data_IF_306609738543
#
_entry.id   IF_306609738543
#
_cell.length_a   1.000
_cell.length_b   1.000
_cell.length_c   1.000
_cell.angle_alpha   90.00
_cell.angle_beta   90.00
_cell.angle_gamma   90.00
#
_symmetry.space_group_name_H-M   'P 1'
#
loop_
_entity.id
_entity.type
_entity.pdbx_description
1 polymer ?
#
# COMPACT_ATOMS: atom_id res chain seq x y z
N UNK A 1 6.53 16.44 19.79
CA UNK A 1 7.77 16.60 19.93
C UNK A 1 8.30 16.03 18.73
N UNK A 2 9.54 17.04 18.20
CA UNK A 2 10.09 16.55 16.94
C UNK A 2 10.87 15.74 17.02
N UNK A 3 11.07 14.90 15.92
CA UNK A 3 11.44 13.41 15.89
C UNK A 3 13.03 13.52 16.02
N UNK A 4 13.65 14.86 15.88
CA UNK A 4 15.30 15.07 16.08
C UNK A 4 15.38 15.45 17.72
N UNK A 5 14.36 15.67 18.35
CA UNK A 5 14.38 15.67 19.89
C UNK A 5 14.31 14.70 20.17
N UNK A 6 13.67 13.74 19.79
CA UNK A 6 13.25 12.16 20.64
C UNK A 6 14.71 11.72 20.51
N UNK A 7 15.34 11.65 19.32
CA UNK A 7 16.37 10.93 19.00
C UNK A 7 18.20 11.34 19.87
N UNK A 8 17.68 13.04 19.77
CA UNK A 8 19.06 13.52 20.66
C UNK A 8 18.84 12.91 22.41
N UNK A 9 17.25 13.00 22.76
CA UNK A 9 17.04 12.38 23.80
C UNK A 9 17.74 11.22 24.10
N UNK A 10 17.20 10.39 23.12
CA UNK A 10 17.60 8.96 23.10
C UNK A 10 18.86 8.88 22.92
N UNK A 11 20.08 9.39 22.68
CA UNK A 11 21.30 9.40 22.40
C UNK A 11 21.77 10.01 23.84
N UNK A 12 21.63 10.66 24.38
CA UNK A 12 21.83 10.59 26.29
C UNK A 12 21.51 9.73 27.02
N UNK A 13 20.25 9.59 27.10
CA UNK A 13 19.91 8.52 27.78
C UNK A 13 20.40 7.17 27.67
N UNK A 14 20.45 6.66 26.42
CA UNK A 14 20.18 5.01 26.16
C UNK A 14 21.54 4.39 26.65
N UNK A 15 22.46 4.99 27.35
CA UNK A 15 24.24 4.58 28.20
C UNK A 15 23.95 4.68 29.57
N UNK A 16 23.17 5.50 29.90
CA UNK A 16 22.37 5.38 31.22
C UNK A 16 22.39 3.51 31.83
N UNK A 17 22.78 3.14 33.03
CA UNK A 17 22.24 1.80 33.15
C UNK A 17 20.58 1.41 33.91
N UNK A 18 19.99 2.20 33.97
CA UNK A 18 18.68 2.18 34.37
C UNK A 18 17.76 2.48 33.38
N UNK A 19 18.16 2.89 32.25
CA UNK A 19 17.51 3.07 31.04
C UNK A 19 16.92 1.66 30.46
N UNK A 20 15.34 2.41 30.05
CA UNK A 20 14.74 1.32 29.87
C UNK A 20 14.05 1.42 28.52
N UNK A 21 13.89 0.95 27.56
CA UNK A 21 13.94 1.75 26.07
C UNK A 21 12.52 1.44 25.95
N UNK A 22 11.80 0.52 26.93
CA UNK A 22 9.84 0.24 26.35
C UNK A 22 9.27 1.96 26.98
N UNK A 23 9.85 1.76 28.30
CA UNK A 23 9.52 3.00 28.81
C UNK A 23 9.56 4.10 28.23
N UNK A 24 10.68 4.80 27.14
CA UNK A 24 11.02 5.76 26.68
C UNK A 24 10.48 5.59 25.12
N UNK A 25 10.10 4.25 24.59
CA UNK A 25 9.13 4.32 23.57
C UNK A 25 7.20 5.00 23.70
N UNK A 26 7.18 4.29 25.02
CA UNK A 26 5.55 4.58 25.64
C UNK A 26 5.86 6.07 25.87
N UNK A 27 6.85 6.79 26.18
CA UNK A 27 6.39 8.33 27.16
C UNK A 27 6.77 9.35 25.49
N UNK A 28 7.31 8.65 24.53
CA UNK A 28 7.48 9.76 23.16
C UNK A 28 7.19 9.54 22.03
N UNK A 29 6.14 7.92 21.87
CA UNK A 29 5.26 7.64 20.78
C UNK A 29 4.26 7.50 21.29
N UNK A 30 3.39 7.93 20.17
CA UNK A 30 1.30 7.07 20.16
C UNK A 30 1.72 5.75 19.48
N UNK A 31 1.56 5.13 19.93
CA UNK A 31 0.97 3.79 19.39
C UNK A 31 -0.49 3.27 18.96
N UNK A 32 -0.56 3.14 17.70
CA UNK A 32 -1.82 2.86 16.85
C UNK A 32 -2.64 2.17 17.50
N UNK A 33 -4.09 2.89 17.72
CA UNK A 33 -5.25 1.82 18.58
C UNK A 33 -5.34 0.78 17.74
N UNK A 34 -5.12 -0.57 18.71
CA UNK A 34 -5.91 -1.71 18.06
C UNK A 34 -6.72 -1.64 17.69
N UNK A 35 -7.96 -1.63 16.46
CA UNK A 35 -9.42 -1.78 16.32
C UNK A 35 -9.73 -2.89 16.65
N UNK A 36 -9.74 -3.66 17.87
CA UNK A 36 -10.14 -4.77 18.00
C UNK A 36 -11.82 -4.10 18.24
N UNK A 37 -12.50 -4.65 17.04
CA UNK A 37 -13.90 -4.29 16.68
C UNK A 37 -14.66 -4.92 17.91
N UNK A 38 -15.56 -4.47 18.69
CA UNK A 38 -16.22 -4.58 19.50
C UNK A 38 -17.25 -5.29 18.52
N UNK A 39 -17.63 -5.90 17.61
CA UNK A 39 -17.93 -6.36 16.28
C UNK A 39 -18.22 -8.02 17.00
N UNK A 40 -19.20 -8.35 17.77
CA UNK A 40 -19.49 -9.81 17.63
C UNK A 40 -20.53 -10.08 16.42
N UNK A 41 -19.65 -11.43 15.69
CA UNK A 41 -20.33 -11.69 15.11
C UNK A 41 -22.10 -12.58 15.51
N UNK A 42 -23.00 -12.54 14.81
CA UNK A 42 -24.24 -13.04 15.67
C UNK A 42 -24.71 -14.16 14.71
N UNK A 43 -24.32 -15.71 15.52
CA UNK A 43 -24.59 -16.77 14.34
C UNK A 43 -26.26 -16.95 13.90
N UNK A 44 -26.53 -15.90 13.86
CA UNK A 44 -28.20 -15.80 12.96
C UNK A 44 -28.25 -14.93 12.22
N UNK A 45 -27.33 -14.63 11.72
CA UNK A 45 -27.20 -14.02 10.57
C UNK A 45 -26.91 -14.54 9.41
N UNK A 46 -27.24 -14.33 8.34
CA UNK A 46 -26.82 -14.98 6.95
C UNK A 46 -25.16 -14.61 6.89
N UNK A 47 -24.67 -15.37 6.09
CA UNK A 47 -23.31 -14.53 5.51
C UNK A 47 -23.32 -13.25 4.90
N UNK A 48 -24.52 -13.07 3.88
CA UNK A 48 -24.85 -11.74 3.32
C UNK A 48 -24.71 -10.37 4.32
N UNK A 49 -25.57 -11.01 5.46
CA UNK A 49 -26.04 -9.76 6.43
C UNK A 49 -24.74 -9.54 7.13
N UNK A 50 -24.11 -10.61 7.38
CA UNK A 50 -22.73 -10.61 8.54
C UNK A 50 -21.41 -9.68 7.55
N UNK A 51 -21.38 -9.89 6.71
CA UNK A 51 -20.78 -8.79 5.22
C UNK A 51 -21.31 -7.57 5.11
N UNK A 52 -22.43 -7.46 4.97
CA UNK A 52 -23.08 -6.14 5.37
C UNK A 52 -22.57 -4.91 6.00
N UNK A 53 -22.71 -6.21 7.46
CA UNK A 53 -22.33 -5.52 8.60
C UNK A 53 -21.37 -5.11 8.93
N UNK A 54 -20.23 -5.73 8.26
CA UNK A 54 -18.86 -5.27 8.65
C UNK A 54 -18.67 -3.85 8.16
N UNK A 55 -18.90 -3.56 6.47
CA UNK A 55 -18.47 -2.33 5.84
C UNK A 55 -18.54 -1.20 6.88
N UNK A 56 -19.25 -1.23 7.87
CA UNK A 56 -18.95 -0.06 8.58
C UNK A 56 -17.93 -0.24 9.81
N UNK A 57 -17.71 -1.13 10.06
CA UNK A 57 -16.66 -2.00 10.86
C UNK A 57 -15.53 -1.31 10.04
N UNK A 58 -14.96 -1.84 8.99
CA UNK A 58 -14.13 -2.02 8.04
C UNK A 58 -13.76 -0.32 7.35
N UNK A 59 -15.03 0.38 7.46
CA UNK A 59 -14.73 2.20 6.88
C UNK A 59 -13.78 2.75 8.29
N UNK A 60 -12.54 3.61 7.34
CA UNK A 60 -12.10 4.44 8.04
C UNK A 60 -12.82 6.09 7.52
N UNK A 61 -13.16 6.82 8.68
CA UNK A 61 -13.13 8.52 7.56
C UNK A 61 -11.52 8.76 7.39
N UNK A 62 -12.10 10.42 6.93
CA UNK A 62 -10.99 10.87 6.45
C UNK A 62 -10.02 11.82 7.92
N UNK A 63 -9.31 11.40 8.02
CA UNK A 63 -8.61 11.75 9.12
C UNK A 63 -7.60 13.30 9.02
N UNK A 64 -7.23 14.14 9.90
CA UNK A 64 -6.07 15.18 9.50
C UNK A 64 -4.82 13.98 9.69
N UNK A 65 -4.18 14.73 9.19
CA UNK A 65 -2.40 14.18 9.15
C UNK A 65 -1.95 14.59 10.12
N UNK A 66 -1.95 13.60 11.39
CA UNK A 66 -1.05 13.89 12.65
C UNK A 66 0.66 13.87 12.41
N UNK A 67 1.35 14.91 12.54
CA UNK A 67 2.63 15.10 12.04
C UNK A 67 3.13 14.26 12.36
N UNK A 68 4.03 13.47 11.86
CA UNK A 68 5.07 12.16 11.75
C UNK A 68 4.97 11.14 11.91
N UNK A 69 3.20 11.17 11.38
CA UNK A 69 2.90 9.54 11.50
C UNK A 69 3.52 9.08 10.14
N UNK A 70 3.03 7.67 10.18
CA UNK A 70 3.29 7.21 8.66
C UNK A 70 1.91 6.97 8.11
N UNK A 71 0.56 7.10 8.96
CA UNK A 71 -0.46 7.01 8.04
C UNK A 71 -0.48 8.34 7.11
N UNK A 72 -0.37 8.13 5.86
CA UNK A 72 -0.93 9.04 4.75
C UNK A 72 -1.91 9.81 4.74
N UNK A 73 -2.54 10.81 4.86
CA UNK A 73 -4.34 11.21 5.01
C UNK A 73 -4.79 10.85 3.26
N UNK A 74 -6.04 10.58 3.46
CA UNK A 74 -6.92 10.41 2.36
C UNK A 74 -8.01 11.60 1.94
N UNK A 75 -8.12 11.93 1.52
CA UNK A 75 -9.48 12.71 1.50
C UNK A 75 -10.49 12.22 1.33
N UNK A 76 -11.07 11.40 1.50
CA UNK A 76 -12.64 10.47 1.46
C UNK A 76 -12.07 9.00 2.41
N UNK A 77 -13.39 8.81 2.26
CA UNK A 77 -13.27 7.38 3.42
C UNK A 77 -13.09 6.45 2.93
N UNK A 78 -12.19 5.56 3.19
CA UNK A 78 -11.92 4.07 2.68
C UNK A 78 -11.83 2.91 3.69
N UNK A 79 -11.82 1.81 2.89
CA UNK A 79 -12.25 0.47 3.43
C UNK A 79 -10.34 -0.46 4.04
N UNK A 80 -10.70 -0.64 5.39
CA UNK A 80 -9.10 -1.48 5.52
C UNK A 80 -9.66 -3.17 5.25
N UNK A 81 -8.75 -4.22 5.29
CA UNK A 81 -8.90 -5.10 5.36
C UNK A 81 -9.14 -6.02 6.70
N UNK A 82 -8.89 -5.07 7.88
CA UNK A 82 -9.21 -5.11 9.48
C UNK A 82 -7.97 -5.79 9.56
N UNK A 83 -8.34 -6.30 11.46
CA UNK A 83 -7.77 -7.10 11.93
C UNK A 83 -6.26 -6.04 12.28
N UNK A 84 -5.17 -6.25 12.28
CA UNK A 84 -3.70 -5.96 12.08
C UNK A 84 -3.55 -4.48 11.15
N UNK A 85 -4.49 -4.49 10.02
CA UNK A 85 -4.55 -3.99 8.56
C UNK A 85 -5.15 -2.86 9.48
N UNK A 86 -5.02 -1.23 9.44
CA UNK A 86 -5.28 -0.55 9.81
C UNK A 86 -5.06 0.52 8.46
N UNK A 87 -4.63 0.55 7.17
CA UNK A 87 -4.62 1.47 6.28
C UNK A 87 -5.11 0.60 4.79
N UNK A 88 -5.19 0.92 4.23
CA UNK A 88 -5.99 0.82 2.78
C UNK A 88 -4.66 -0.23 1.86
N UNK A 89 -4.87 -1.26 1.04
CA UNK A 89 -4.42 -1.73 0.63
C UNK A 89 -4.89 -1.32 -1.26
N UNK A 90 -3.92 -1.41 -1.99
CA UNK A 90 -4.39 -1.18 -3.38
C UNK A 90 -5.23 -2.45 -4.30
N UNK A 91 -4.71 -3.44 -4.36
CA UNK A 91 -5.19 -4.36 -4.95
C UNK A 91 -6.53 -5.13 -4.17
N UNK A 92 -6.38 -5.62 -2.80
CA UNK A 92 -7.12 -5.64 -1.96
C UNK A 92 -8.25 -5.16 -2.20
N UNK A 93 -8.38 -3.51 -2.25
CA UNK A 93 -9.34 -3.01 -2.46
C UNK A 93 -10.22 -3.18 -3.56
N UNK A 94 -9.74 -3.76 -4.55
CA UNK A 94 -10.50 -3.83 -6.03
C UNK A 94 -11.24 -5.48 -5.74
N UNK A 95 -11.00 -6.05 -5.04
CA UNK A 95 -11.83 -7.04 -4.49
C UNK A 95 -12.73 -6.72 -3.55
N UNK A 96 -12.63 -5.86 -2.65
CA UNK A 96 -13.74 -5.11 -1.55
C UNK A 96 -14.85 -4.37 -2.38
N UNK A 97 -13.94 -3.74 -3.41
CA UNK A 97 -15.04 -2.92 -4.43
C UNK A 97 -16.04 -3.85 -4.84
N UNK A 98 -15.49 -4.84 -5.18
CA UNK A 98 -16.76 -5.41 -6.04
C UNK A 98 -17.61 -5.98 -4.95
N UNK A 99 -17.54 -6.37 -3.96
CA UNK A 99 -18.51 -6.72 -2.75
C UNK A 99 -19.00 -5.64 -2.65
N UNK A 100 -18.76 -4.36 -2.25
CA UNK A 100 -19.10 -3.39 -2.07
C UNK A 100 -20.70 -2.78 -3.33
N UNK A 101 -19.93 -2.71 -4.55
CA UNK A 101 -20.93 -2.90 -5.50
C UNK A 101 -22.40 -3.62 -5.34
N UNK A 102 -22.16 -4.83 -5.12
CA UNK A 102 -22.89 -5.95 -4.87
C UNK A 102 -23.69 -5.81 -3.88
N UNK A 103 -22.91 -5.22 -2.77
CA UNK A 103 -23.88 -4.47 -1.52
C UNK A 103 -24.80 -3.08 -1.57
N UNK A 104 -24.32 -2.98 -2.88
CA UNK A 104 -25.01 -1.59 -3.01
C UNK A 104 -24.51 -0.05 -2.64
N UNK A 105 -23.00 -0.06 -2.33
CA UNK A 105 -22.22 1.16 -1.46
C UNK A 105 -21.97 2.09 -2.78
N UNK A 106 -22.13 2.11 -3.68
CA UNK A 106 -21.62 3.15 -4.43
C UNK A 106 -21.36 4.82 -4.03
N UNK A 107 -21.60 5.11 -2.66
CA UNK A 107 -20.99 5.49 -2.25
C UNK A 107 -19.42 5.73 -1.64
N UNK A 108 -19.36 4.34 -1.24
CA UNK A 108 -18.12 3.80 -0.76
C UNK A 108 -17.00 3.84 -1.90
N UNK A 109 -17.79 3.12 -3.11
CA UNK A 109 -16.97 3.06 -4.33
C UNK A 109 -16.12 4.13 -4.94
N UNK A 110 -16.92 5.10 -4.72
CA UNK A 110 -16.83 6.27 -5.24
C UNK A 110 -15.36 7.13 -4.12
N UNK A 111 -15.57 6.97 -3.27
CA UNK A 111 -14.64 7.47 -2.20
C UNK A 111 -13.12 6.90 -2.41
N UNK A 112 -13.32 5.19 -2.29
CA UNK A 112 -11.92 4.65 -2.48
C UNK A 112 -11.35 4.86 -4.00
N UNK A 113 -12.33 5.29 -4.89
CA UNK A 113 -10.96 5.36 -6.26
C UNK A 113 -10.76 7.03 -6.62
N UNK A 114 -11.93 8.11 -5.92
CA UNK A 114 -11.48 9.09 -5.30
C UNK A 114 -9.81 9.63 -4.83
N UNK A 115 -10.07 8.39 -3.96
CA UNK A 115 -8.62 8.13 -3.27
C UNK A 115 -7.64 8.03 -3.64
N UNK A 116 -7.70 6.91 -4.12
CA UNK A 116 -6.79 6.22 -5.29
C UNK A 116 -6.13 7.45 -6.24
N UNK A 117 -7.03 7.82 -7.24
CA UNK A 117 -6.37 9.13 -7.94
C UNK A 117 -5.64 9.73 -7.66
N UNK A 118 -6.61 10.36 -5.81
CA UNK A 118 -5.77 11.32 -5.23
C UNK A 118 -4.58 11.02 -4.63
N UNK A 119 -3.89 9.93 -4.38
CA UNK A 119 -2.42 9.23 -4.36
C UNK A 119 -1.65 9.42 -5.86
N UNK A 120 -2.25 9.12 -6.66
CA UNK A 120 -1.61 9.07 -7.97
C UNK A 120 -1.17 10.19 -8.59
N UNK A 121 -1.86 11.75 -8.17
CA UNK A 121 -1.52 12.93 -8.13
C UNK A 121 -0.31 13.42 -7.38
N UNK A 122 -0.53 12.82 -5.61
CA UNK A 122 0.29 13.43 -4.98
C UNK A 122 1.81 12.52 -4.97
N UNK A 123 1.76 11.25 -5.42
CA UNK A 123 2.49 10.39 -5.05
C UNK A 123 3.45 10.11 -6.54
N UNK A 124 2.78 10.16 -7.48
CA UNK A 124 2.91 9.58 -8.66
C UNK A 124 2.70 8.23 -8.97
N UNK A 125 2.55 7.91 -7.99
CA UNK A 125 1.38 6.09 -8.49
C UNK A 125 0.77 5.94 -6.95
N UNK A 126 -0.19 4.69 -7.00
CA UNK A 126 -0.82 4.27 -6.01
C UNK A 126 0.43 3.37 -5.09
N UNK A 127 0.87 3.75 -3.88
CA UNK A 127 1.68 3.07 -2.71
C UNK A 127 1.16 1.59 -2.57
N UNK A 128 1.44 0.62 -2.45
CA UNK A 128 0.78 -0.78 -1.46
C UNK A 128 -0.12 -0.30 -0.71
N UNK A 129 -0.17 0.50 0.30
CA UNK A 129 -0.73 0.88 0.87
C UNK A 129 -0.58 1.83 1.62
N UNK A 130 -1.64 2.82 2.56
CA UNK A 130 -1.82 4.46 2.38
C UNK A 130 -0.32 4.68 3.79
N UNK A 131 0.76 4.27 3.92
CA UNK A 131 1.95 4.05 4.90
C UNK A 131 3.18 4.97 3.96
N UNK A 132 3.75 6.08 4.84
CA UNK A 132 5.06 6.15 4.18
C UNK A 132 6.29 5.31 3.36
N UNK A 133 6.14 3.89 4.18
CA UNK A 133 7.07 3.31 4.06
C UNK A 133 7.06 2.37 3.02
N UNK A 134 5.43 2.60 2.41
CA UNK A 134 4.92 2.10 1.19
C UNK A 134 5.19 2.90 -0.28
N UNK A 135 5.74 4.25 0.02
CA UNK A 135 5.65 5.25 -0.66
C UNK A 135 7.07 4.87 -1.99
N UNK A 136 7.47 3.71 -1.47
CA UNK A 136 8.49 3.15 -2.79
C UNK A 136 8.61 2.09 -3.44
N UNK A 137 7.26 1.70 -3.40
CA UNK A 137 6.82 0.37 -4.13
C UNK A 137 5.20 0.37 -4.30
N UNK A 138 4.68 0.00 -5.27
CA UNK A 138 3.07 -0.09 -5.55
C UNK A 138 2.79 -1.73 -5.45
N UNK A 139 1.79 -2.26 -5.85
CA UNK A 139 1.19 -3.19 -5.87
C UNK A 139 0.48 -3.49 -7.47
N UNK A 140 -0.11 -4.78 -7.74
CA UNK A 140 -0.51 -5.21 -9.05
C UNK A 140 -1.85 -4.23 -9.42
N UNK A 141 -1.55 -3.00 -10.46
CA UNK A 141 -2.58 -2.43 -10.76
C UNK A 141 -3.40 -2.78 -11.51
N UNK A 142 -4.61 -2.56 -10.64
CA UNK A 142 -5.80 -2.67 -10.62
C UNK A 142 -7.48 -1.74 -11.22
N UNK A 143 -6.41 -0.10 -10.67
CA UNK A 143 -6.86 0.76 -10.89
C UNK A 143 -8.09 0.74 -12.23
N UNK A 144 -7.49 0.59 -12.91
CA UNK A 144 -8.14 0.68 -14.34
C UNK A 144 -9.25 -0.05 -14.38
N UNK A 145 -9.26 -1.39 -13.85
CA UNK A 145 -10.19 -2.23 -13.51
C UNK A 145 -11.42 -2.29 -12.45
N UNK A 146 -10.46 -0.77 -11.46
CA UNK A 146 -11.39 0.12 -10.52
C UNK A 146 -12.36 0.74 -11.23
N UNK A 147 -11.84 1.48 -12.04
CA UNK A 147 -12.14 2.49 -13.29
C UNK A 147 -13.55 1.99 -14.05
N UNK A 148 -13.31 0.41 -14.49
CA UNK A 148 -14.10 -0.12 -15.66
C UNK A 148 -15.47 -0.82 -14.84
N UNK A 149 -15.26 -1.09 -13.40
CA UNK A 149 -16.46 -1.23 -12.61
C UNK A 149 -17.19 -0.28 -12.35
N UNK A 150 -16.88 0.95 -11.85
CA UNK A 150 -17.54 2.14 -11.82
C UNK A 150 -18.38 2.18 -13.01
N UNK A 151 -18.07 2.30 -14.32
CA UNK A 151 -19.00 2.31 -15.12
C UNK A 151 -19.89 1.48 -15.97
N UNK A 152 -19.85 0.29 -15.05
CA UNK A 152 -20.65 -1.09 -15.36
C UNK A 152 -22.03 -0.52 -13.92
N UNK A 153 -21.32 -0.08 -13.23
CA UNK A 153 -22.19 0.09 -11.68
C UNK A 153 -23.42 1.07 -12.07
N UNK A 154 -23.25 1.89 -13.00
CA UNK A 154 -23.82 2.78 -13.32
C UNK A 154 -23.63 4.49 -12.23
N UNK A 155 -21.99 4.35 -12.04
CA UNK A 155 -21.49 5.39 -11.31
C UNK A 155 -21.05 6.53 -12.59
N UNK A 156 -21.53 6.91 -13.18
CA UNK A 156 -21.31 8.24 -14.40
C UNK A 156 -19.92 8.85 -13.66
N UNK A 157 -18.77 9.02 -14.74
CA UNK A 157 -17.55 9.81 -14.65
C UNK A 157 -16.04 9.08 -14.23
N UNK A 158 -16.19 7.97 -15.17
CA UNK A 158 -14.86 7.14 -15.59
C UNK A 158 -14.04 8.14 -15.94
N UNK A 159 -14.70 9.34 -16.82
CA UNK A 159 -13.60 9.54 -17.85
C UNK A 159 -13.03 10.93 -17.11
N UNK A 160 -13.31 11.23 -16.02
CA UNK A 160 -12.42 11.96 -14.84
C UNK A 160 -10.78 11.31 -14.29
N UNK A 161 -11.35 9.78 -14.63
CA UNK A 161 -9.90 8.96 -14.43
C UNK A 161 -8.71 9.26 -15.32
N UNK A 162 -9.51 9.57 -16.63
CA UNK A 162 -8.30 9.62 -17.57
C UNK A 162 -7.07 9.57 -17.47
N UNK A 163 -6.59 10.60 -16.94
CA UNK A 163 -5.03 11.42 -16.51
C UNK A 163 -4.56 10.50 -15.74
N UNK A 164 -5.51 9.75 -14.24
CA UNK A 164 -4.53 9.26 -13.16
C UNK A 164 -4.37 8.07 -13.89
N UNK A 165 -5.05 7.15 -14.62
CA UNK A 165 -5.17 6.14 -15.57
C UNK A 165 -3.43 5.99 -16.01
N UNK A 166 -3.53 7.50 -16.80
CA UNK A 166 -1.81 7.93 -17.91
C UNK A 166 -0.89 7.89 -16.97
N UNK A 167 -1.23 8.83 -15.63
CA UNK A 167 -0.21 8.44 -14.65
C UNK A 167 0.53 7.40 -13.90
N UNK A 168 -0.86 6.87 -13.90
CA UNK A 168 0.41 5.07 -13.36
C UNK A 168 0.82 4.66 -14.28
N UNK A 169 0.34 4.64 -15.44
CA UNK A 169 0.97 3.92 -16.60
C UNK A 169 2.45 4.70 -16.92
N UNK A 170 2.40 6.06 -16.64
CA UNK A 170 3.78 6.53 -17.19
C UNK A 170 4.79 6.33 -15.93
N UNK A 171 3.90 5.60 -14.53
CA UNK A 171 5.07 5.32 -13.58
C UNK A 171 5.67 3.66 -13.63
N UNK A 172 4.85 3.19 -14.12
CA UNK A 172 4.85 1.76 -14.89
C UNK A 172 5.97 1.37 -16.07
N UNK A 173 5.82 2.81 -16.74
CA UNK A 173 6.84 2.55 -17.98
C UNK A 173 8.09 3.58 -17.85
N UNK A 174 8.13 4.06 -16.71
CA UNK A 174 9.65 4.96 -16.55
C UNK A 174 10.96 4.51 -16.80
N UNK A 175 11.68 5.32 -17.69
CA UNK A 175 12.70 4.44 -17.77
C UNK A 175 12.50 3.77 -19.75
N UNK A 176 11.43 3.30 -20.36
CA UNK A 176 11.04 2.67 -21.19
C UNK A 176 12.09 2.95 -22.80
N UNK A 177 12.06 4.36 -22.71
CA UNK A 177 12.41 4.93 -23.84
C UNK A 177 14.23 4.33 -24.44
N UNK A 178 14.73 4.49 -22.84
CA UNK A 178 16.38 4.56 -22.85
C UNK A 178 16.74 3.28 -22.73
N UNK A 179 15.70 2.05 -22.58
CA UNK A 179 16.49 0.85 -22.22
C UNK A 179 16.96 -0.11 -24.00
N UNK A 180 18.28 -0.28 -23.82
CA UNK A 180 18.66 -1.52 -24.45
C UNK A 180 17.60 -2.80 -24.28
N UNK A 181 18.22 -3.96 -25.17
CA UNK A 181 17.80 -4.93 -25.45
C UNK A 181 18.34 -5.94 -24.28
N UNK A 182 17.88 -6.61 -23.46
CA UNK A 182 18.27 -7.33 -21.81
C UNK A 182 19.39 -6.22 -20.91
N UNK A 183 18.26 -5.12 -21.07
CA UNK A 183 18.33 -4.10 -19.25
C UNK A 183 16.88 -4.14 -18.93
N UNK A 184 16.94 -3.52 -17.40
CA UNK A 184 15.85 -3.54 -17.19
C UNK A 184 16.32 -2.35 -16.18
N UNK A 185 15.28 -1.65 -16.15
CA UNK A 185 15.35 -0.02 -15.19
C UNK A 185 13.86 0.35 -14.18
N UNK A 186 13.64 -0.01 -13.08
CA UNK A 186 12.56 -0.12 -12.19
C UNK A 186 11.92 -1.03 -12.43
N UNK A 187 10.55 -0.90 -13.02
CA UNK A 187 10.07 -1.84 -13.45
C UNK A 187 9.27 -2.02 -14.83
N UNK A 188 10.07 -1.29 -15.55
CA UNK A 188 10.70 -2.10 -17.10
C UNK A 188 11.92 -2.80 -17.16
N UNK A 189 11.46 -3.86 -18.29
CA UNK A 189 12.72 -4.99 -18.97
C UNK A 189 12.34 -4.64 -20.72
N UNK A 190 13.82 -4.17 -21.04
CA UNK A 190 13.57 -4.84 -22.58
C UNK A 190 14.26 -6.61 -23.00
N UNK A 191 13.04 -7.18 -23.45
CA UNK A 191 13.70 -8.09 -23.73
C UNK A 191 14.41 -8.65 -24.97
N UNK A 192 15.07 -9.68 -25.09
CA UNK A 192 16.40 -9.90 -26.30
C UNK A 192 15.57 -9.79 -27.70
N UNK A 193 13.88 -9.78 -27.55
CA UNK A 193 13.66 -9.52 -28.87
C UNK A 193 12.75 -8.36 -29.43
N UNK A 194 13.30 -7.54 -28.53
CA UNK A 194 12.72 -5.60 -28.02
C UNK A 194 11.45 -5.75 -27.41
N UNK A 195 10.74 -6.61 -27.36
CA UNK A 195 9.77 -6.51 -26.87
C UNK A 195 9.84 -5.89 -25.21
N UNK A 196 8.99 -4.94 -24.38
CA UNK A 196 9.17 -3.94 -23.35
C UNK A 196 7.83 -4.95 -22.26
N UNK A 197 8.89 -5.19 -20.94
CA UNK A 197 7.58 -5.92 -20.39
C UNK A 197 7.64 -5.11 -18.90
N UNK A 198 6.84 -5.44 -17.96
CA UNK A 198 7.11 -4.65 -16.63
C UNK A 198 7.45 -5.79 -15.51
N UNK A 199 7.83 -5.67 -14.57
CA UNK A 199 8.17 -6.33 -13.64
C UNK A 199 7.98 -5.37 -11.97
N UNK A 200 7.85 -6.13 -11.16
CA UNK A 200 7.67 -5.48 -9.90
C UNK A 200 9.21 -4.86 -8.85
N UNK A 201 8.90 -3.63 -8.54
CA UNK A 201 10.30 -2.89 -8.42
C UNK A 201 9.98 -2.39 -7.12
N UNK A 202 10.67 -2.17 -5.90
CA UNK A 202 10.87 -1.11 -5.19
C UNK A 202 12.14 -0.45 -5.02
N UNK A 203 12.14 1.09 -4.62
CA UNK A 203 13.02 1.70 -5.29
C UNK A 203 13.93 2.30 -3.48
N UNK A 204 13.45 1.42 -2.91
CA UNK A 204 14.51 1.18 -1.75
C UNK A 204 15.32 -0.25 -1.69
N UNK A 205 16.40 0.15 -1.13
CA UNK A 205 17.15 -1.22 -1.44
C UNK A 205 17.32 -1.94 0.37
N UNK A 206 16.93 -1.20 1.41
CA UNK A 206 16.73 -1.24 3.06
C UNK A 206 15.53 -2.55 3.48
N UNK A 207 15.81 -2.91 4.72
CA UNK A 207 14.96 -3.46 5.19
C UNK A 207 13.67 -2.66 5.16
N UNK A 208 12.53 -3.41 5.40
CA UNK A 208 11.02 -3.20 5.19
C UNK A 208 10.84 -2.56 6.88
N UNK A 209 10.46 -1.22 6.65
CA UNK A 209 10.11 -0.88 8.25
C UNK A 209 8.83 -2.05 8.56
N UNK A 210 8.23 -2.21 7.74
CA UNK A 210 6.99 -3.34 8.65
C UNK A 210 7.40 -4.45 9.54
N UNK A 211 8.71 -4.84 8.56
CA UNK A 211 9.25 -6.69 9.00
C UNK A 211 10.82 -6.45 8.99
N UNK A 212 11.39 -5.47 10.15
CA UNK A 212 12.80 -4.58 9.82
C UNK A 212 13.65 -6.11 10.25
N UNK A 213 13.45 -6.86 11.84
CA UNK A 213 13.71 -8.29 12.26
C UNK A 213 13.69 -8.96 11.29
N UNK A 214 12.62 -9.28 10.40
CA UNK A 214 12.73 -10.61 10.18
C UNK A 214 13.10 -10.36 8.83
N UNK A 215 13.82 -9.35 7.83
CA UNK A 215 14.85 -8.94 6.56
C UNK A 215 15.82 -9.00 7.19
N UNK A 216 16.45 -8.63 8.36
CA UNK A 216 17.94 -8.40 8.23
C UNK A 216 18.08 -9.88 8.97
N UNK A 217 17.57 -10.70 9.60
CA UNK A 217 17.99 -12.11 10.00
C UNK A 217 17.88 -13.06 8.62
N UNK A 218 16.88 -12.49 7.35
CA UNK A 218 17.35 -13.83 6.50
C UNK A 218 17.80 -13.17 5.82
N UNK A 219 18.54 -11.63 5.36
CA UNK A 219 19.72 -11.61 4.87
C UNK A 219 20.67 -11.99 5.17
N UNK A 220 20.99 -12.02 6.70
CA UNK A 220 22.28 -12.48 7.67
C UNK A 220 22.16 -14.03 7.39
N UNK A 221 21.19 -14.60 7.15
CA UNK A 221 21.38 -16.09 7.01
C UNK A 221 21.36 -16.54 5.16
N UNK A 222 21.26 -15.33 5.01
CA UNK A 222 21.14 -15.86 3.11
C UNK A 222 22.66 -15.95 2.32
N UNK A 223 23.78 -15.56 2.90
CA UNK A 223 25.00 -15.73 2.62
C UNK A 223 25.13 -15.08 1.01
N UNK A 224 24.05 -13.74 0.86
CA UNK A 224 24.23 -13.18 -0.21
C UNK A 224 24.58 -11.49 0.13
N UNK A 225 24.95 -10.80 -0.61
CA UNK A 225 25.05 -9.32 -0.26
C UNK A 225 23.73 -8.64 -0.06
N UNK A 226 23.57 -7.97 1.60
CA UNK A 226 22.01 -7.25 1.71
C UNK A 226 21.22 -6.20 1.12
N UNK A 227 22.11 -5.80 0.14
CA UNK A 227 21.59 -4.87 -0.89
C UNK A 227 21.11 -5.63 -2.37
N UNK A 228 21.43 -6.83 -2.47
CA UNK A 228 20.62 -7.98 -3.18
C UNK A 228 19.77 -8.83 -2.51
N UNK A 229 19.49 -8.97 -1.19
CA UNK A 229 17.98 -9.73 -1.04
C UNK A 229 17.46 -8.99 -0.23
N UNK A 230 17.16 -7.52 0.47
CA UNK A 230 16.19 -6.91 0.38
C UNK A 230 15.18 -6.29 -0.48
N UNK A 231 15.87 -6.08 -1.63
CA UNK A 231 14.62 -5.94 -2.70
C UNK A 231 13.72 -6.84 -3.39
N UNK A 232 14.33 -8.19 -3.00
CA UNK A 232 13.95 -9.69 -3.31
C UNK A 232 12.17 -9.85 -2.58
N UNK A 233 12.46 -9.21 -1.12
CA UNK A 233 11.32 -9.02 0.36
C UNK A 233 9.95 -8.57 -0.53
N UNK A 234 10.84 -7.18 -1.29
CA UNK A 234 9.81 -6.08 -1.66
C UNK A 234 8.99 -6.29 -2.84
N UNK A 235 9.88 -6.91 -3.64
CA UNK A 235 9.04 -7.99 -4.90
C UNK A 235 8.41 -8.81 -4.85
N UNK A 236 7.71 -9.24 -3.95
CA UNK A 236 7.06 -10.82 -3.55
C UNK A 236 7.81 -11.58 -3.38
N UNK A 237 8.04 -12.25 -2.32
CA UNK A 237 8.22 -13.52 -1.27
C UNK A 237 7.01 -14.48 -1.28
N UNK A 238 5.63 -13.87 -1.60
CA UNK A 238 4.32 -14.28 -1.57
C UNK A 238 3.48 -14.87 -2.70
N UNK A 239 4.18 -14.39 -4.15
CA UNK A 239 3.52 -14.56 -5.46
C UNK A 239 4.94 -14.92 -6.57
N UNK A 240 5.23 -15.87 -6.67
CA UNK A 240 6.67 -16.12 -7.26
C UNK A 240 4.93 -16.91 -8.46
N UNK A 241 4.65 -16.11 -8.99
CA UNK A 241 3.62 -15.70 -10.50
C UNK A 241 4.25 -14.38 -10.93
N UNK A 242 4.90 -14.62 -11.92
CA UNK A 242 5.55 -13.88 -12.55
C UNK A 242 4.53 -13.02 -13.58
N UNK A 243 3.94 -12.65 -13.39
CA UNK A 243 2.59 -11.81 -13.79
C UNK A 243 3.03 -10.56 -14.91
N UNK A 244 4.02 -11.12 -15.61
CA UNK A 244 4.05 -10.28 -16.82
C UNK A 244 2.60 -9.45 -17.14
N UNK A 245 2.44 -8.46 -16.54
CA UNK A 245 0.97 -7.80 -17.47
C UNK A 245 1.78 -7.49 -18.58
N UNK A 246 0.82 -7.95 -20.08
CA UNK A 246 0.88 -6.77 -20.67
C UNK A 246 -0.63 -5.70 -20.58
N UNK A 247 0.20 -4.54 -20.65
CA UNK A 247 -0.26 -3.98 -20.11
C UNK A 247 -1.54 -3.05 -21.65
N UNK A 248 -2.54 -3.56 -22.07
CA UNK A 248 -3.13 -3.27 -23.20
C UNK A 248 -2.69 -2.24 -23.83
N UNK A 249 -2.39 -2.09 -25.01
CA UNK A 249 -2.05 -0.72 -26.25
C UNK A 249 -3.25 -0.30 -26.60
#
# INVERSE_FOLDING_TARGET
MDPLDILIRYRKVRRHRDFDLRKFVENHFWLPEVYSSEYVSDPQNSLKEHIDQLWPVLTREPQDHIPWSSLLALPQSYIVPGGRFSETYYWDSYFTMLGLAESGREDLLKCMADNFAWMIENYGHIPNGNRTYYLSRSQPPVFALMVELFEEDGVRGARRYLDHLKMEYAFWMDGAESLIPNQAYRHVVRMPDGSLLNRYWDDRDTPRDESWLEDVETAKHSGRPPNEVYPRFTRGSGLRLGLLFPLAA
#
